data_IF_910794597453
#
_entry.id   IF_910794597453
#
_cell.length_a   1.000
_cell.length_b   1.000
_cell.length_c   1.000
_cell.angle_alpha   90.00
_cell.angle_beta   90.00
_cell.angle_gamma   90.00
#
_symmetry.space_group_name_H-M   'P 1'
#
loop_
_entity.id
_entity.type
_entity.pdbx_description
1 polymer ?
#
# COMPACT_ATOMS: atom_id res chain seq x y z
N UNK A 1 -18.73 -2.86 18.58
CA UNK A 1 -17.64 -1.38 19.39
C UNK A 1 -16.58 -2.30 18.89
N UNK A 2 -15.96 -2.65 18.02
CA UNK A 2 -14.54 -3.21 17.56
C UNK A 2 -13.94 -1.78 17.30
N UNK A 3 -12.53 -2.05 18.05
CA UNK A 3 -11.97 -0.93 17.67
C UNK A 3 -10.98 -0.76 16.75
N UNK A 4 -10.75 0.51 16.57
CA UNK A 4 -9.41 1.00 15.42
C UNK A 4 -8.26 0.06 15.12
N UNK A 5 -8.25 -0.63 14.29
CA UNK A 5 -7.15 -1.22 13.65
C UNK A 5 -6.31 -0.17 13.00
N UNK A 6 -5.96 0.88 14.01
CA UNK A 6 -5.04 1.47 12.93
C UNK A 6 -3.73 0.82 13.48
N UNK A 7 -2.31 1.01 13.01
CA UNK A 7 -1.08 0.01 13.71
C UNK A 7 -1.18 0.32 15.26
N UNK A 8 -1.50 -0.15 16.39
CA UNK A 8 -1.48 -0.27 17.86
C UNK A 8 0.03 1.55 17.72
N UNK A 9 -0.46 2.43 18.37
CA UNK A 9 0.48 3.30 18.61
C UNK A 9 2.04 2.82 19.34
N UNK A 10 1.98 1.88 20.00
CA UNK A 10 3.49 1.00 20.09
C UNK A 10 4.20 0.80 19.08
N UNK A 11 3.29 0.03 17.82
CA UNK A 11 3.70 -0.14 16.64
C UNK A 11 4.66 1.22 15.80
N UNK A 12 3.93 2.06 15.58
CA UNK A 12 4.23 3.72 15.00
C UNK A 12 5.80 4.00 15.80
N UNK A 13 5.66 4.14 17.19
CA UNK A 13 6.69 4.17 17.95
C UNK A 13 7.98 3.30 17.95
N UNK A 14 7.79 2.40 17.56
CA UNK A 14 8.94 1.07 17.59
C UNK A 14 9.66 0.99 15.67
N UNK A 15 8.72 1.12 14.85
CA UNK A 15 9.41 1.26 13.85
C UNK A 15 10.14 2.42 13.51
N UNK A 16 9.40 4.18 14.22
CA UNK A 16 10.28 5.44 14.38
C UNK A 16 11.67 4.57 14.86
N UNK A 17 11.21 4.19 16.17
CA UNK A 17 13.06 3.83 16.86
C UNK A 17 13.55 3.13 15.63
N UNK A 18 13.40 2.30 15.14
CA UNK A 18 14.48 1.39 14.33
C UNK A 18 15.22 2.36 13.09
N UNK A 19 13.83 3.22 12.43
CA UNK A 19 14.65 4.01 11.17
C UNK A 19 15.29 4.94 11.85
N UNK A 20 15.23 5.92 13.01
CA UNK A 20 16.52 6.87 13.78
C UNK A 20 17.24 5.80 13.67
N UNK A 21 17.43 5.05 14.15
CA UNK A 21 18.73 4.24 14.69
C UNK A 21 19.34 3.25 13.43
N UNK A 22 18.63 3.10 12.23
CA UNK A 22 19.76 2.87 10.79
C UNK A 22 19.83 4.39 10.31
N UNK A 23 19.27 4.93 9.81
CA UNK A 23 19.70 6.58 10.10
C UNK A 23 21.02 7.17 10.32
N UNK A 24 20.96 6.78 11.20
CA UNK A 24 21.92 7.30 12.38
C UNK A 24 23.39 6.02 12.01
N UNK A 25 23.65 5.24 12.17
CA UNK A 25 24.02 4.31 11.78
C UNK A 25 24.48 3.98 10.47
N UNK A 26 24.01 4.72 9.35
CA UNK A 26 24.17 4.82 8.27
C UNK A 26 25.10 5.80 7.49
N UNK A 27 24.78 6.66 8.83
CA UNK A 27 26.35 7.82 8.51
C UNK A 27 27.16 7.94 9.46
N UNK A 28 27.63 6.47 9.72
CA UNK A 28 28.58 6.06 11.30
C UNK A 28 28.72 6.93 12.13
N UNK A 29 27.14 7.60 12.77
CA UNK A 29 27.40 8.45 13.93
C UNK A 29 26.97 7.32 15.38
N UNK A 30 27.49 7.85 16.76
CA UNK A 30 27.17 7.12 17.76
C UNK A 30 25.50 7.82 18.19
N UNK A 31 25.40 7.29 19.42
CA UNK A 31 23.72 8.29 19.94
C UNK A 31 24.37 9.67 20.32
N UNK A 32 25.37 9.31 20.74
CA UNK A 32 25.84 10.62 21.70
C UNK A 32 25.75 11.84 20.09
N UNK A 33 26.73 11.36 19.42
CA UNK A 33 26.70 12.25 17.99
C UNK A 33 25.08 12.79 17.54
N UNK A 34 24.19 11.80 17.85
CA UNK A 34 22.98 12.42 17.00
C UNK A 34 22.44 12.90 17.87
N UNK A 35 22.34 12.82 19.39
CA UNK A 35 21.67 13.55 20.40
C UNK A 35 22.46 14.78 20.53
N UNK A 36 23.57 15.17 20.10
CA UNK A 36 24.46 16.49 19.94
C UNK A 36 23.90 17.17 18.56
N UNK A 37 23.59 16.49 17.93
CA UNK A 37 23.55 16.87 16.48
C UNK A 37 21.56 17.68 16.35
N UNK A 38 20.70 17.04 17.31
CA UNK A 38 19.64 17.21 17.47
C UNK A 38 19.20 18.16 18.91
N UNK A 39 19.79 18.91 19.71
CA UNK A 39 20.29 19.81 20.63
C UNK A 39 18.86 18.91 21.52
N UNK A 40 19.04 16.99 21.88
CA UNK A 40 18.53 16.52 22.61
C UNK A 40 19.31 15.62 23.79
N UNK A 41 18.85 15.03 24.58
CA UNK A 41 19.43 14.45 25.66
C UNK A 41 20.19 13.12 25.03
N UNK A 42 21.35 12.69 24.90
CA UNK A 42 21.54 11.08 25.67
C UNK A 42 20.74 10.19 25.90
N UNK A 43 20.08 10.26 26.44
CA UNK A 43 18.85 10.22 27.35
C UNK A 43 17.80 9.50 26.97
N UNK A 44 17.51 10.48 25.92
CA UNK A 44 16.19 11.05 25.23
C UNK A 44 16.43 9.77 24.22
N UNK A 45 17.50 10.10 23.50
CA UNK A 45 17.37 9.63 22.65
C UNK A 45 18.12 7.80 22.30
N UNK A 46 18.67 7.39 23.62
CA UNK A 46 18.48 5.75 24.02
C UNK A 46 17.15 5.00 24.59
N UNK A 47 16.02 5.99 25.06
CA UNK A 47 15.19 5.69 25.33
C UNK A 47 13.99 5.41 23.95
N UNK A 48 14.28 6.49 23.36
CA UNK A 48 13.83 6.49 21.89
C UNK A 48 13.62 5.25 21.51
N UNK A 49 15.55 4.78 21.10
CA UNK A 49 15.89 3.51 20.48
C UNK A 49 15.85 2.48 21.04
N UNK A 50 15.44 2.39 22.51
CA UNK A 50 15.66 0.73 23.40
C UNK A 50 14.10 0.44 22.84
N UNK A 51 14.05 -0.61 23.95
CA UNK A 51 12.84 -1.63 23.98
C UNK A 51 11.86 -1.03 24.56
N UNK A 52 11.49 -0.23 25.22
CA UNK A 52 10.29 0.60 25.72
C UNK A 52 10.21 1.58 24.93
N UNK A 53 10.13 1.81 23.49
CA UNK A 53 9.77 2.77 22.35
C UNK A 53 8.97 4.11 23.18
N UNK A 54 9.22 4.54 23.43
CA UNK A 54 8.63 5.51 24.09
C UNK A 54 8.09 6.93 23.09
N UNK A 55 6.84 7.43 23.29
CA UNK A 55 6.20 7.68 22.08
C UNK A 55 7.17 9.90 22.07
N UNK A 56 7.96 9.84 21.22
CA UNK A 56 8.69 10.99 21.37
C UNK A 56 7.56 12.36 21.08
N UNK A 57 7.59 13.48 21.63
CA UNK A 57 6.88 14.52 21.32
C UNK A 57 7.57 15.13 19.89
N UNK A 58 6.47 15.47 19.48
CA UNK A 58 6.38 16.40 17.99
C UNK A 58 8.13 17.21 17.48
N UNK A 59 8.32 18.30 18.68
CA UNK A 59 9.57 18.39 18.40
C UNK A 59 10.85 18.15 18.31
N UNK A 60 10.78 16.70 19.56
CA UNK A 60 11.81 15.80 19.41
C UNK A 60 11.66 15.13 17.88
N UNK A 61 11.08 14.62 17.48
CA UNK A 61 10.86 14.23 16.06
C UNK A 61 11.18 15.05 14.88
N UNK A 62 10.91 16.12 15.21
CA UNK A 62 11.56 17.40 14.25
C UNK A 62 13.00 17.50 14.12
N UNK A 63 13.38 17.86 15.37
CA UNK A 63 15.07 18.24 15.27
C UNK A 63 15.80 16.71 15.45
N UNK A 64 15.25 15.39 15.59
CA UNK A 64 15.87 14.61 14.95
C UNK A 64 15.67 14.47 13.27
N UNK A 65 14.77 14.77 13.14
CA UNK A 65 14.75 14.45 11.44
C UNK A 65 15.91 15.99 10.84
N UNK A 66 15.75 16.63 10.80
CA UNK A 66 16.47 17.88 10.74
C UNK A 66 17.81 17.92 11.08
N UNK A 67 18.51 17.03 12.06
CA UNK A 67 19.98 16.55 12.40
C UNK A 67 20.26 15.65 11.28
N UNK A 68 19.21 14.83 11.21
CA UNK A 68 19.57 13.84 9.99
C UNK A 68 19.50 13.92 8.39
N UNK A 69 18.70 15.17 8.43
CA UNK A 69 18.96 15.78 6.82
C UNK A 69 17.66 14.94 6.48
N UNK A 70 16.52 14.41 6.93
CA UNK A 70 15.68 14.00 6.66
C UNK A 70 14.46 14.41 6.88
N UNK A 71 13.54 14.18 5.07
CA UNK A 71 12.16 14.86 5.60
C UNK A 71 11.45 13.96 6.69
N UNK A 72 10.12 14.61 7.17
CA UNK A 72 9.82 13.75 8.39
C UNK A 72 9.10 12.65 7.34
N UNK A 73 8.35 12.65 6.19
CA UNK A 73 7.99 11.49 5.31
C UNK A 73 9.03 10.31 5.49
N UNK A 74 10.11 10.64 5.03
CA UNK A 74 11.45 9.88 5.44
C UNK A 74 11.95 8.88 6.84
N UNK A 75 11.38 10.04 7.56
CA UNK A 75 11.99 9.37 9.19
C UNK A 75 10.54 8.09 8.99
N UNK A 76 9.54 8.53 8.85
CA UNK A 76 7.99 7.57 8.85
C UNK A 76 8.18 6.25 7.83
N UNK A 77 8.93 6.68 6.95
CA UNK A 77 8.75 5.56 5.59
C UNK A 77 9.26 4.58 5.69
N UNK A 78 9.82 3.97 6.60
CA UNK A 78 9.74 2.08 7.40
C UNK A 78 9.07 1.92 8.22
N UNK A 79 7.57 2.59 8.42
CA UNK A 79 6.48 2.24 9.41
C UNK A 79 5.90 1.93 8.34
N UNK A 80 5.66 1.79 7.34
CA UNK A 80 4.75 1.39 6.00
C UNK A 80 6.03 0.72 5.23
N UNK A 81 5.59 -0.83 5.49
CA UNK A 81 6.35 -2.06 5.19
C UNK A 81 7.24 -1.74 3.00
N UNK A 82 7.64 -2.52 2.22
CA UNK A 82 8.15 -2.12 1.71
C UNK A 82 6.94 -2.12 0.86
N UNK A 83 7.00 -0.70 -0.03
CA UNK A 83 5.77 -0.74 -1.44
C UNK A 83 6.09 -1.63 -2.53
N UNK A 84 4.77 -1.51 -2.98
CA UNK A 84 4.88 -2.66 -4.62
C UNK A 84 3.32 -2.80 -4.34
N UNK A 85 2.64 -3.77 -4.82
CA UNK A 85 1.41 -4.16 -5.59
C UNK A 85 1.25 -5.28 -4.87
N UNK A 86 -0.19 -5.63 -4.26
CA UNK A 86 -0.95 -6.83 -4.00
C UNK A 86 -1.72 -6.93 -4.64
N UNK A 87 -2.11 -8.27 -5.07
CA UNK A 87 -3.35 -9.21 -5.66
C UNK A 87 -4.30 -9.07 -4.81
N UNK A 88 -5.28 -8.57 -5.27
CA UNK A 88 -6.81 -8.50 -4.11
C UNK A 88 -7.76 -8.96 -5.34
N UNK A 89 -8.32 -10.31 -4.80
CA UNK A 89 -9.50 -10.40 -5.50
C UNK A 89 -10.55 -10.95 -4.08
N UNK A 90 -12.12 -10.36 -4.25
CA UNK A 90 -12.71 -10.26 -3.20
C UNK A 90 -13.75 -11.53 -3.42
N UNK A 91 -13.51 -12.07 -4.21
CA UNK A 91 -14.77 -13.72 -4.46
C UNK A 91 -14.24 -14.30 -3.18
N UNK A 92 -15.72 -14.98 -3.02
CA UNK A 92 -15.70 -15.96 -1.59
C UNK A 92 -15.22 -14.84 -0.12
N UNK A 93 -14.79 -13.81 -0.38
CA UNK A 93 -14.71 -12.85 0.55
C UNK A 93 -15.80 -11.73 1.53
N UNK A 94 -16.57 -11.90 2.51
CA UNK A 94 -17.21 -10.80 3.28
C UNK A 94 -16.17 -9.22 2.99
N UNK A 95 -17.14 -8.52 3.22
CA UNK A 95 -16.09 -7.09 3.29
C UNK A 95 -15.47 -7.03 4.92
N UNK A 96 -15.62 -7.44 6.11
CA UNK A 96 -15.34 -7.59 7.27
C UNK A 96 -13.78 -8.17 7.22
N UNK A 97 -13.96 -9.53 6.42
CA UNK A 97 -12.46 -10.60 6.28
C UNK A 97 -12.06 -9.81 5.36
N UNK A 98 -12.29 -9.43 4.12
CA UNK A 98 -11.21 -8.48 3.49
C UNK A 98 -10.69 -7.42 3.61
N UNK A 99 -11.72 -6.70 4.39
CA UNK A 99 -10.65 -5.21 4.97
C UNK A 99 -9.73 -5.90 6.37
N UNK A 100 -10.16 -6.84 7.13
CA UNK A 100 -8.59 -7.48 7.70
C UNK A 100 -7.92 -8.16 6.98
N UNK A 101 -7.49 -8.68 6.02
CA UNK A 101 -6.28 -9.00 4.81
C UNK A 101 -5.63 -8.16 4.74
N UNK A 102 -6.20 -6.91 4.27
CA UNK A 102 -6.24 -5.33 3.64
C UNK A 102 -5.21 -4.84 4.67
N UNK A 103 -5.62 -4.85 6.16
CA UNK A 103 -5.16 -4.40 7.26
C UNK A 103 -3.71 -5.69 7.80
N UNK A 104 -4.05 -6.52 7.62
CA UNK A 104 -2.61 -7.13 8.19
C UNK A 104 -1.58 -7.32 6.59
N UNK A 105 -1.79 -6.93 6.03
CA UNK A 105 -0.60 -6.95 4.55
C UNK A 105 -0.34 -5.23 4.63
N UNK A 106 -1.15 -4.60 5.52
CA UNK A 106 -0.57 -3.11 6.02
C UNK A 106 -0.86 -2.59 4.57
N UNK A 107 -1.97 -2.35 3.76
CA UNK A 107 -2.12 -1.39 2.33
C UNK A 107 -2.44 -0.54 3.02
N UNK A 108 -1.82 0.59 2.08
CA UNK A 108 -2.02 1.81 2.34
C UNK A 108 -3.18 2.88 1.42
N UNK A 109 -2.84 1.90 -0.03
CA UNK A 109 -4.15 2.36 -0.92
C UNK A 109 -5.26 1.12 -1.43
N UNK A 110 -6.41 1.13 -1.76
CA UNK A 110 -6.63 0.13 -2.75
C UNK A 110 -7.28 0.75 -4.26
N UNK A 111 -6.37 0.10 -5.04
CA UNK A 111 -6.64 0.59 -6.38
C UNK A 111 -7.85 -0.25 -7.17
N UNK A 112 -9.13 -0.05 -7.14
CA UNK A 112 -10.25 -0.52 -7.97
C UNK A 112 -9.93 -0.60 -9.65
N UNK A 113 -9.84 -1.48 -10.30
CA UNK A 113 -9.70 -2.05 -11.60
C UNK A 113 -11.19 -2.44 -12.17
N UNK A 114 -11.81 -2.44 -11.44
CA UNK A 114 -13.21 -2.70 -12.56
C UNK A 114 -13.58 -1.85 -13.09
N UNK A 115 -14.02 -2.16 -14.39
CA UNK A 115 -14.57 -1.10 -15.14
C UNK A 115 -15.87 0.05 -14.79
N UNK A 116 -16.72 -1.14 -13.92
CA UNK A 116 -17.57 -0.76 -13.06
C UNK A 116 -17.72 -1.27 -11.65
N UNK A 117 -17.34 -0.15 -10.98
CA UNK A 117 -17.23 -0.98 -9.53
C UNK A 117 -18.75 -0.96 -8.84
N UNK A 118 -19.38 -1.65 -9.07
CA UNK A 118 -20.61 -2.48 -8.93
C UNK A 118 -20.77 -3.30 -8.81
N UNK A 119 -21.18 -4.11 -7.21
CA UNK A 119 -21.18 -5.42 -6.95
C UNK A 119 -22.37 -6.02 -6.50
N UNK A 120 -22.81 -7.07 -6.68
CA UNK A 120 -24.22 -8.24 -5.94
C UNK A 120 -23.70 -8.57 -4.18
N UNK A 121 -22.29 -8.68 -3.99
CA UNK A 121 -21.60 -8.62 -3.02
C UNK A 121 -21.77 -7.69 -2.03
N UNK A 122 -22.66 -8.04 -1.03
CA UNK A 122 -22.33 -7.15 0.23
C UNK A 122 -21.29 -6.42 0.60
N UNK A 123 -21.24 -4.63 0.77
CA UNK A 123 -20.21 -4.32 1.42
C UNK A 123 -19.54 -4.07 0.16
N UNK A 124 -19.24 -4.32 -1.12
CA UNK A 124 -18.59 -4.22 -2.85
C UNK A 124 -18.53 -3.41 -3.50
N UNK A 125 -19.61 -2.54 -3.09
CA UNK A 125 -20.44 -1.59 -4.31
C UNK A 125 -19.46 -0.27 -3.90
N UNK A 126 -18.48 0.46 -4.53
CA UNK A 126 -17.65 1.44 -5.13
C UNK A 126 -18.04 2.27 -3.85
N UNK A 127 -19.35 3.17 -3.55
CA UNK A 127 -19.92 4.26 -1.99
C UNK A 127 -19.59 2.97 -0.81
N UNK A 128 -20.03 1.56 -0.48
CA UNK A 128 -20.04 0.97 0.90
C UNK A 128 -18.31 0.38 0.85
N UNK A 129 -17.56 -0.03 -0.19
CA UNK A 129 -16.26 -0.58 0.09
C UNK A 129 -15.60 0.94 0.13
N UNK A 130 -15.96 2.10 -0.70
CA UNK A 130 -15.09 3.05 -0.29
C UNK A 130 -14.98 3.83 1.67
N UNK A 131 -16.25 3.70 2.06
CA UNK A 131 -16.42 4.03 3.26
C UNK A 131 -15.92 2.87 4.69
N UNK A 132 -15.83 1.32 3.86
CA UNK A 132 -15.57 0.33 4.66
C UNK A 132 -13.54 0.63 4.73
N UNK A 133 -13.31 1.08 4.07
CA UNK A 133 -11.96 1.30 3.30
C UNK A 133 -11.22 2.45 4.37
N UNK A 134 -12.33 3.84 4.35
CA UNK A 134 -12.15 5.04 5.12
C UNK A 134 -12.17 4.33 6.52
N UNK A 135 -12.83 4.25 6.98
CA UNK A 135 -13.05 3.96 8.50
C UNK A 135 -11.97 3.07 9.11
N UNK A 136 -11.19 2.21 8.11
CA UNK A 136 -9.86 1.44 8.36
C UNK A 136 -8.74 1.80 7.85
N UNK A 137 -8.69 3.39 7.32
CA UNK A 137 -7.54 4.30 7.45
C UNK A 137 -6.78 4.10 5.92
N UNK A 138 -7.53 3.18 4.76
CA UNK A 138 -7.20 2.93 3.67
C UNK A 138 -7.68 4.32 2.71
N UNK A 139 -6.81 4.19 1.46
CA UNK A 139 -7.19 5.13 0.35
C UNK A 139 -7.96 4.09 -0.65
N UNK A 140 -8.88 4.38 -1.56
CA UNK A 140 -9.66 4.20 -2.17
C UNK A 140 -9.59 5.15 -3.34
N UNK A 141 -8.79 4.73 -4.29
CA UNK A 141 -9.06 5.30 -5.96
C UNK A 141 -9.75 4.17 -6.99
N UNK A 142 -10.44 4.96 -8.01
CA UNK A 142 -11.21 4.31 -8.89
C UNK A 142 -9.68 4.55 -10.63
N UNK A 143 -9.27 3.05 -10.60
CA UNK A 143 -8.71 3.07 -12.31
C UNK A 143 -9.21 2.46 -13.26
N UNK A 144 -10.49 3.56 -13.69
CA UNK A 144 -11.47 2.79 -14.56
C UNK A 144 -10.53 2.59 -16.02
N UNK A 145 -10.01 3.26 -16.46
CA UNK A 145 -8.94 2.70 -17.74
C UNK A 145 -8.40 1.45 -17.96
N UNK A 146 -8.43 0.83 -16.32
CA UNK A 146 -7.55 -0.77 -16.11
C UNK A 146 -8.91 -2.06 -16.05
N UNK A 147 -10.23 -1.23 -16.05
CA UNK A 147 -11.43 -2.25 -16.37
C UNK A 147 -11.44 -3.18 -17.36
N UNK A 148 -11.34 -4.49 -17.18
CA UNK A 148 -11.75 -5.31 -18.43
C UNK A 148 -13.21 -5.00 -18.60
N UNK A 149 -13.64 -4.93 -20.00
CA UNK A 149 -14.54 -4.51 -21.00
C UNK A 149 -15.64 -5.78 -21.31
N UNK A 150 -16.46 -5.72 -21.47
CA UNK A 150 -17.99 -6.51 -21.34
C UNK A 150 -17.10 -7.75 -22.13
N UNK A 151 -16.81 -7.34 -23.52
CA UNK A 151 -16.59 -8.46 -24.32
C UNK A 151 -15.45 -9.28 -24.24
N UNK A 152 -14.48 -8.99 -23.66
CA UNK A 152 -13.38 -9.35 -22.90
C UNK A 152 -13.45 -10.37 -22.01
N UNK A 153 -14.84 -10.50 -20.95
CA UNK A 153 -14.77 -11.31 -20.03
C UNK A 153 -15.03 -12.73 -20.55
N UNK A 154 -15.62 -13.31 -21.66
CA UNK A 154 -15.98 -14.83 -21.55
C UNK A 154 -14.70 -15.60 -22.33
N UNK A 155 -13.76 -14.95 -22.51
CA UNK A 155 -12.32 -15.84 -22.86
C UNK A 155 -11.47 -16.17 -21.23
N UNK A 156 -11.67 -15.50 -20.11
CA UNK A 156 -11.19 -15.96 -19.10
C UNK A 156 -12.07 -16.63 -18.18
N UNK A 157 -13.65 -16.70 -18.81
CA UNK A 157 -14.76 -17.79 -18.20
C UNK A 157 -14.29 -19.13 -18.83
N UNK A 158 -13.91 -19.19 -20.27
CA UNK A 158 -14.37 -20.34 -21.04
C UNK A 158 -12.63 -21.29 -21.07
N UNK A 159 -11.45 -20.65 -20.00
CA UNK A 159 -10.43 -20.76 -20.70
C UNK A 159 -9.59 -20.48 -21.00
N UNK A 160 -10.10 -19.96 -22.09
CA UNK A 160 -9.13 -18.81 -23.20
C UNK A 160 -8.08 -17.90 -22.92
N UNK A 161 -7.22 -17.88 -21.80
CA UNK A 161 -6.94 -16.95 -20.78
C UNK A 161 -5.66 -16.33 -22.37
N UNK A 162 -5.25 -16.95 -22.66
CA UNK A 162 -4.12 -15.95 -23.91
C UNK A 162 -5.16 -14.95 -24.82
N UNK A 163 -6.49 -15.39 -25.23
CA UNK A 163 -6.95 -14.38 -25.99
C UNK A 163 -7.35 -13.29 -25.17
N UNK A 164 -7.86 -13.67 -23.88
CA UNK A 164 -8.47 -12.51 -23.12
C UNK A 164 -7.66 -11.64 -22.21
N UNK A 165 -5.82 -12.00 -22.16
CA UNK A 165 -5.06 -11.86 -22.08
C UNK A 165 -4.82 -10.72 -23.49
N UNK A 166 -4.44 -11.14 -24.59
CA UNK A 166 -3.82 -10.41 -25.82
C UNK A 166 -5.23 -9.23 -25.85
N UNK A 167 -6.56 -9.33 -26.12
CA UNK A 167 -7.21 -8.20 -25.96
C UNK A 167 -7.01 -7.14 -25.20
N UNK A 168 -6.93 -7.78 -23.65
CA UNK A 168 -6.99 -6.38 -22.60
C UNK A 168 -5.51 -5.59 -22.74
N UNK A 169 -4.12 -6.41 -23.15
CA UNK A 169 -3.05 -5.33 -23.35
C UNK A 169 -3.35 -4.37 -24.50
N UNK A 170 -4.47 -4.66 -25.44
CA UNK A 170 -4.70 -4.06 -26.42
C UNK A 170 -5.27 -2.56 -25.62
N UNK A 171 -6.39 -3.03 -24.67
CA UNK A 171 -7.39 -2.08 -23.83
C UNK A 171 -6.23 -0.99 -23.57
N UNK A 172 -5.12 -1.22 -22.38
CA UNK A 172 -4.35 -0.56 -22.00
C UNK A 172 -3.54 -0.14 -22.87
N UNK A 173 -3.68 0.28 -24.06
CA UNK A 173 -2.74 1.15 -25.29
C UNK A 173 -3.73 2.46 -25.21
N UNK A 174 -5.04 2.60 -24.57
CA UNK A 174 -5.69 3.83 -24.28
C UNK A 174 -4.90 4.96 -23.97
N UNK A 175 -5.25 5.98 -23.96
CA UNK A 175 -4.81 7.35 -23.40
C UNK A 175 -4.96 7.15 -21.79
N UNK A 176 -6.60 6.71 -21.82
CA UNK A 176 -6.72 6.51 -20.51
C UNK A 176 -6.11 5.64 -19.44
N UNK A 177 -6.08 4.44 -19.79
CA UNK A 177 -5.46 2.99 -19.25
C UNK A 177 -3.96 3.37 -19.18
N UNK A 178 -3.21 4.40 -20.46
CA UNK A 178 -2.25 4.42 -19.42
C UNK A 178 -1.81 5.59 -19.00
N UNK A 179 -2.79 6.51 -18.18
CA UNK A 179 -2.56 7.78 -16.99
C UNK A 179 -2.99 6.58 -16.59
N UNK A 180 -4.09 5.97 -16.30
CA UNK A 180 -3.96 5.36 -15.00
C UNK A 180 -3.14 3.88 -14.61
N UNK A 181 -2.18 3.26 -15.53
CA UNK A 181 -1.29 2.84 -15.47
C UNK A 181 -0.24 3.61 -14.72
N UNK A 182 0.07 4.78 -14.88
CA UNK A 182 0.94 5.78 -14.44
C UNK A 182 1.28 6.26 -13.17
N UNK A 183 -1.09 6.57 -12.86
CA UNK A 183 -0.79 6.32 -11.63
C UNK A 183 -0.99 5.38 -10.77
N UNK A 184 -1.44 4.38 -11.22
CA UNK A 184 -0.62 2.86 -10.22
C UNK A 184 0.85 3.06 -10.11
N UNK A 185 1.71 3.12 -10.86
CA UNK A 185 3.32 2.77 -10.71
C UNK A 185 3.30 3.79 -10.05
N UNK A 186 3.27 5.27 -9.65
CA UNK A 186 3.47 6.38 -8.67
C UNK A 186 2.82 5.50 -7.34
N UNK A 187 1.99 5.46 -7.54
CA UNK A 187 1.42 4.75 -5.92
C UNK A 187 2.10 3.70 -5.33
N UNK A 188 2.38 2.11 -6.11
CA UNK A 188 3.07 1.19 -6.11
C UNK A 188 4.91 1.36 -5.62
N UNK A 189 5.36 2.66 -6.21
CA UNK A 189 6.53 3.00 -5.64
C UNK A 189 7.15 3.45 -4.29
N UNK A 190 5.61 4.04 -3.96
CA UNK A 190 5.45 5.10 -2.68
C UNK A 190 4.85 3.94 -1.59
N UNK A 191 4.02 3.32 -1.92
CA UNK A 191 3.06 2.51 -1.37
C UNK A 191 2.46 1.41 -1.50
N UNK A 192 1.72 0.33 -0.10
CA UNK A 192 1.36 -0.82 -0.70
C UNK A 192 0.28 -0.72 -1.01
N UNK A 193 -0.17 -1.33 -2.20
CA UNK A 193 -1.39 -0.59 -3.56
C UNK A 193 -1.86 -2.45 -3.46
N UNK A 194 -3.45 -2.19 -2.84
CA UNK A 194 -3.91 -3.76 -3.39
C UNK A 194 -4.85 -2.75 -4.87
N UNK A 195 -4.98 -4.13 -5.81
CA UNK A 195 -4.73 -4.08 -6.76
C UNK A 195 -6.43 -4.99 -7.17
N UNK A 196 -7.47 -3.92 -6.71
CA UNK A 196 -8.92 -4.89 -6.79
C UNK A 196 -9.40 -5.25 -7.64
N UNK A 197 -9.92 -6.26 -7.71
CA UNK A 197 -10.77 -7.16 -8.83
C UNK A 197 -11.62 -7.84 -8.07
N UNK A 198 -12.70 -8.89 -8.78
CA UNK A 198 -13.98 -9.27 -8.64
C UNK A 198 -13.29 -10.93 -8.23
N UNK A 199 -12.75 -11.56 -9.14
CA UNK A 199 -11.86 -12.82 -9.42
C UNK A 199 -10.65 -12.70 -8.15
N UNK A 200 -11.02 -14.20 -7.78
CA UNK A 200 -9.90 -14.39 -6.65
C UNK A 200 -8.20 -14.98 -7.09
N UNK A 201 -8.93 -15.60 -7.86
CA UNK A 201 -7.68 -15.85 -8.94
C UNK A 201 -6.53 -15.21 -9.50
N UNK A 202 -5.68 -14.14 -9.74
CA UNK A 202 -5.37 -13.35 -10.90
C UNK A 202 -4.91 -14.08 -12.05
N UNK A 203 -4.72 -15.53 -11.92
CA UNK A 203 -4.25 -15.82 -13.67
C UNK A 203 -5.40 -16.33 -14.18
N UNK A 204 -6.67 -15.72 -13.80
CA UNK A 204 -7.94 -16.42 -14.62
C UNK A 204 -8.60 -14.47 -14.83
N UNK A 205 -8.04 -13.83 -14.51
CA UNK A 205 -8.76 -12.34 -14.82
C UNK A 205 -7.61 -11.38 -15.56
N UNK A 206 -8.32 -10.10 -16.02
CA UNK A 206 -7.68 -8.78 -16.64
C UNK A 206 -6.69 -8.41 -15.31
N UNK A 207 -6.75 -8.50 -14.37
CA UNK A 207 -5.26 -7.73 -12.97
C UNK A 207 -4.25 -8.42 -13.03
N UNK A 208 -3.71 -10.03 -13.73
CA UNK A 208 -2.84 -10.49 -14.27
C UNK A 208 -1.63 -9.18 -15.02
N UNK A 209 -2.68 -8.84 -15.84
CA UNK A 209 -2.17 -8.20 -16.57
C UNK A 209 -1.48 -6.77 -16.39
N UNK A 210 -2.66 -6.09 -15.61
CA UNK A 210 -2.16 -4.98 -14.59
C UNK A 210 -0.81 -4.83 -14.25
N UNK A 211 -0.62 -6.41 -13.49
CA UNK A 211 0.56 -6.07 -12.26
C UNK A 211 1.72 -6.65 -13.19
N UNK A 212 1.75 -7.07 -14.12
CA UNK A 212 2.87 -7.81 -14.92
C UNK A 212 2.91 -6.05 -15.40
N UNK A 213 2.06 -5.09 -16.34
CA UNK A 213 2.45 -4.43 -16.80
C UNK A 213 3.32 -3.42 -15.75
N UNK A 214 2.79 -2.84 -14.84
CA UNK A 214 2.92 -1.68 -13.64
C UNK A 214 4.45 -2.42 -13.05
N UNK A 215 4.52 -4.07 -12.99
CA UNK A 215 5.58 -4.62 -12.41
C UNK A 215 7.03 -4.01 -13.24
N UNK A 216 6.55 -4.11 -14.82
CA UNK A 216 7.86 -3.75 -15.42
C UNK A 216 8.31 -2.44 -15.84
N UNK A 217 6.76 -1.26 -15.85
CA UNK A 217 6.70 0.19 -15.36
C UNK A 217 7.31 0.55 -14.68
N UNK A 218 7.63 0.16 -13.11
CA UNK A 218 7.75 0.59 -12.41
C UNK A 218 9.17 -0.17 -11.63
N UNK A 219 9.48 -1.20 -11.70
CA UNK A 219 9.76 -2.28 -10.63
C UNK A 219 9.63 -2.58 -9.42
N UNK A 220 8.46 -2.67 -9.35
CA UNK A 220 7.98 -2.99 -7.74
C UNK A 220 7.96 -4.74 -7.85
N UNK A 221 7.97 -4.97 -6.46
CA UNK A 221 7.34 -6.05 -6.27
C UNK A 221 6.41 -6.79 -5.83
N UNK A 222 5.41 -7.46 -6.48
CA UNK A 222 4.04 -8.27 -6.61
C UNK A 222 3.71 -9.60 -5.73
N UNK A 223 2.66 -8.98 -4.56
CA UNK A 223 2.33 -9.99 -3.72
C UNK A 223 1.10 -10.63 -3.35
N UNK A 224 0.74 -11.78 -3.19
CA UNK A 224 -0.57 -12.24 -2.66
C UNK A 224 -0.92 -11.16 -1.56
N UNK A 225 -2.02 -10.92 -1.82
CA UNK A 225 -2.90 -10.89 -0.66
C UNK A 225 -3.14 -11.80 1.05
N UNK A 226 -3.01 -11.50 1.96
CA UNK A 226 -3.60 -12.36 2.98
C UNK A 226 -4.68 -13.17 3.01
#
# INVERSE_FOLDING_TARGET
>A
MAGHHSARPHDHARALAQRVRALREARGWSREQLAKEACISNRTLARLEGEGAIQPGFFTVGAIAEALEVSLDDLFRETHGTPGLWSAGYEGRDIDSFVASLLDSRIDVVADVRLTPISRKKGFSKTRLGHALAEAGIEYTHLRGLGNPKENRAPFWDGRLDVGRAFFRDVLRSEGAQADLDRLAEHAQQSRVAVLCFEKDESRCHRQVVLETVRARASVPVMPLA
#
